data_IF_054979206835
#
_entry.id   IF_054979206835
#
_cell.length_a   1.000
_cell.length_b   1.000
_cell.length_c   1.000
_cell.angle_alpha   90.00
_cell.angle_beta   90.00
_cell.angle_gamma   90.00
#
_symmetry.space_group_name_H-M   'P 1'
#
loop_
_entity.id
_entity.type
_entity.pdbx_description
1 polymer ?
#
# COMPACT_ATOMS: atom_id res chain seq x y z
N UNK A 1 40.91 -49.24 -46.64
CA UNK A 1 40.70 -47.63 -46.01
C UNK A 1 39.07 -47.73 -45.64
N UNK A 2 38.68 -49.25 -45.33
CA UNK A 2 36.87 -49.35 -44.73
C UNK A 2 37.31 -49.71 -43.25
N UNK A 3 37.90 -49.40 -42.66
CA UNK A 3 38.20 -50.19 -41.34
C UNK A 3 38.83 -49.36 -40.16
N UNK A 4 38.95 -47.76 -40.75
CA UNK A 4 39.21 -46.60 -39.81
C UNK A 4 37.40 -45.66 -39.78
N UNK A 5 36.25 -46.41 -40.49
CA UNK A 5 35.42 -45.50 -40.51
C UNK A 5 34.22 -46.15 -39.37
N UNK A 6 34.45 -47.85 -39.47
CA UNK A 6 33.91 -48.17 -38.06
C UNK A 6 34.34 -48.11 -36.72
N UNK A 7 35.30 -47.98 -36.56
CA UNK A 7 36.28 -47.15 -35.45
C UNK A 7 36.17 -46.01 -34.72
N UNK A 8 35.17 -44.62 -35.64
CA UNK A 8 35.31 -43.08 -35.18
C UNK A 8 33.53 -44.13 -34.73
N UNK A 9 32.61 -44.46 -35.73
CA UNK A 9 31.59 -44.35 -35.43
C UNK A 9 31.40 -45.30 -33.90
N UNK A 10 31.66 -46.53 -33.89
CA UNK A 10 32.03 -47.09 -32.22
C UNK A 10 32.22 -46.07 -31.12
N UNK A 11 33.59 -45.15 -31.73
CA UNK A 11 34.10 -44.05 -30.51
C UNK A 11 32.85 -43.13 -30.06
N UNK A 12 32.16 -42.61 -31.64
CA UNK A 12 31.10 -41.92 -31.45
C UNK A 12 29.74 -42.41 -30.43
N UNK A 13 29.44 -43.49 -30.36
CA UNK A 13 28.46 -43.98 -29.84
C UNK A 13 28.52 -44.48 -28.28
N UNK A 14 30.27 -45.10 -28.14
CA UNK A 14 30.88 -45.03 -26.74
C UNK A 14 30.77 -43.58 -26.09
N UNK A 15 31.16 -42.09 -26.87
CA UNK A 15 30.90 -41.30 -26.09
C UNK A 15 29.79 -40.75 -26.07
N UNK A 16 28.75 -40.90 -26.79
CA UNK A 16 27.38 -40.29 -26.83
C UNK A 16 26.58 -41.55 -25.94
N UNK A 17 26.79 -42.67 -25.58
CA UNK A 17 26.86 -43.44 -24.49
C UNK A 17 26.75 -42.95 -22.95
N UNK A 18 28.23 -42.62 -22.83
CA UNK A 18 29.41 -42.04 -21.48
C UNK A 18 28.25 -40.56 -21.64
N UNK A 19 28.08 -39.71 -22.82
CA UNK A 19 27.06 -38.27 -22.07
C UNK A 19 26.08 -38.53 -21.36
N UNK A 20 25.38 -39.34 -22.19
CA UNK A 20 24.15 -40.17 -21.67
C UNK A 20 23.83 -40.29 -20.29
N UNK A 21 24.87 -41.19 -19.98
CA UNK A 21 25.10 -41.90 -18.92
C UNK A 21 25.49 -40.76 -17.69
N UNK A 22 26.24 -39.60 -18.22
CA UNK A 22 27.14 -38.53 -17.09
C UNK A 22 25.56 -37.61 -17.37
N UNK A 23 24.49 -37.36 -18.18
CA UNK A 23 23.34 -36.79 -18.11
C UNK A 23 22.37 -37.26 -17.39
N UNK A 24 22.14 -38.68 -17.26
CA UNK A 24 21.46 -39.16 -16.60
C UNK A 24 21.83 -39.03 -15.05
N UNK A 25 22.96 -39.10 -14.37
CA UNK A 25 23.71 -39.19 -13.55
C UNK A 25 23.59 -37.88 -12.76
N UNK A 26 23.88 -37.01 -13.78
CA UNK A 26 23.97 -35.53 -13.07
C UNK A 26 22.01 -35.07 -12.79
N UNK A 27 21.36 -35.77 -13.76
CA UNK A 27 19.76 -35.49 -13.68
C UNK A 27 19.43 -35.99 -12.34
N UNK A 28 19.96 -37.35 -12.12
CA UNK A 28 19.64 -38.40 -10.80
C UNK A 28 20.00 -37.14 -9.68
N UNK A 29 20.96 -36.90 -9.56
CA UNK A 29 21.43 -35.83 -8.71
C UNK A 29 21.00 -34.73 -8.33
N UNK A 30 20.77 -34.12 -9.23
CA UNK A 30 19.33 -33.28 -9.41
C UNK A 30 17.82 -33.02 -8.70
N UNK A 31 17.48 -34.73 -9.08
CA UNK A 31 16.13 -34.85 -8.68
C UNK A 31 16.77 -35.53 -7.59
N UNK A 32 17.43 -36.01 -6.58
CA UNK A 32 17.84 -36.65 -5.68
C UNK A 32 17.77 -35.25 -4.53
N UNK A 33 18.66 -34.19 -4.97
CA UNK A 33 18.74 -32.99 -4.07
C UNK A 33 17.07 -31.93 -4.49
N UNK A 34 16.83 -32.13 -5.42
CA UNK A 34 15.64 -31.54 -5.66
C UNK A 34 14.05 -32.44 -4.37
N UNK A 35 14.26 -33.69 -4.27
CA UNK A 35 13.77 -34.71 -3.75
C UNK A 35 13.60 -34.10 -2.06
N UNK A 36 15.01 -34.33 -1.62
CA UNK A 36 15.63 -33.91 -0.67
C UNK A 36 14.56 -32.65 -0.14
N UNK A 37 14.96 -31.47 -1.10
CA UNK A 37 15.03 -30.13 -0.90
C UNK A 37 13.26 -30.58 -0.56
N UNK A 38 12.71 -30.89 -1.40
CA UNK A 38 10.75 -30.83 -1.01
C UNK A 38 10.64 -31.42 0.18
N UNK A 39 11.79 -32.77 0.56
CA UNK A 39 11.15 -33.55 1.71
C UNK A 39 11.44 -32.86 3.29
N UNK A 40 12.55 -31.88 2.87
CA UNK A 40 12.90 -30.99 4.09
C UNK A 40 11.78 -29.58 3.84
N UNK A 41 11.23 -29.40 3.29
CA UNK A 41 10.39 -27.93 2.87
C UNK A 41 8.83 -28.91 3.15
N UNK A 42 8.76 -30.02 3.62
CA UNK A 42 6.77 -30.43 3.79
C UNK A 42 8.03 -31.07 5.21
N UNK A 43 8.61 -30.90 6.11
CA UNK A 43 9.46 -31.16 7.19
C UNK A 43 9.20 -29.96 7.83
N UNK A 44 9.57 -28.77 7.51
CA UNK A 44 10.07 -27.35 7.73
C UNK A 44 8.19 -26.87 8.11
N UNK A 45 7.03 -27.12 7.26
CA UNK A 45 5.90 -26.58 7.21
C UNK A 45 4.99 -27.67 7.83
N UNK A 46 5.47 -28.56 8.70
CA UNK A 46 5.01 -29.32 9.30
C UNK A 46 5.21 -28.68 11.10
N UNK A 47 6.99 -28.09 10.72
CA UNK A 47 7.46 -27.78 12.14
C UNK A 47 7.30 -26.27 12.47
N UNK A 48 6.54 -25.44 11.45
CA UNK A 48 6.84 -23.89 11.74
C UNK A 48 5.53 -23.25 12.49
N UNK A 49 6.59 -22.71 13.59
CA UNK A 49 5.84 -22.22 14.75
C UNK A 49 4.73 -20.92 14.30
N UNK A 50 4.16 -20.76 15.50
CA UNK A 50 2.85 -19.85 15.12
C UNK A 50 3.18 -18.15 14.79
N UNK A 51 4.31 -18.29 14.11
CA UNK A 51 4.82 -16.66 14.09
C UNK A 51 5.15 -16.27 12.42
N UNK A 52 4.55 -16.91 11.68
CA UNK A 52 4.81 -17.22 10.09
C UNK A 52 3.87 -15.46 9.49
N UNK A 53 4.64 -13.97 9.60
CA UNK A 53 4.37 -13.29 8.75
C UNK A 53 4.10 -13.64 7.31
N UNK A 54 2.92 -12.57 7.53
CA UNK A 54 2.66 -12.04 5.48
C UNK A 54 3.36 -12.41 4.46
N UNK A 55 4.86 -12.25 4.44
CA UNK A 55 5.49 -11.91 3.75
C UNK A 55 6.56 -13.93 3.26
N UNK A 56 6.48 -14.27 4.79
CA UNK A 56 6.50 -15.87 4.33
C UNK A 56 6.18 -16.47 3.83
N UNK A 57 4.44 -16.19 4.23
CA UNK A 57 3.16 -17.04 4.20
C UNK A 57 2.88 -16.90 2.56
N UNK A 58 2.98 -15.88 2.16
CA UNK A 58 2.94 -15.73 0.32
C UNK A 58 4.20 -16.51 -0.41
N UNK A 59 5.36 -16.24 0.06
CA UNK A 59 6.65 -17.21 -0.42
C UNK A 59 6.32 -18.35 -0.62
N UNK A 60 5.27 -19.09 0.80
CA UNK A 60 5.42 -20.45 0.79
C UNK A 60 3.78 -21.21 -0.10
N UNK A 61 3.42 -20.04 -0.43
CA UNK A 61 2.18 -19.96 -1.37
C UNK A 61 2.33 -20.04 -2.56
N UNK A 62 3.79 -19.95 -2.96
CA UNK A 62 4.29 -20.31 -4.09
C UNK A 62 4.49 -21.92 -4.58
N UNK A 63 4.86 -22.50 -3.81
CA UNK A 63 5.20 -23.43 -3.14
C UNK A 63 4.51 -24.57 -4.26
N UNK A 64 3.27 -25.06 -4.58
CA UNK A 64 2.73 -25.53 -6.02
C UNK A 64 3.05 -25.22 -7.00
N UNK A 65 3.61 -23.88 -7.63
CA UNK A 65 4.08 -23.82 -8.48
C UNK A 65 5.17 -24.88 -9.03
N UNK A 66 6.16 -25.03 -8.34
CA UNK A 66 6.77 -26.30 -8.24
C UNK A 66 6.08 -27.43 -8.94
N UNK A 67 5.12 -27.96 -8.81
CA UNK A 67 4.32 -29.29 -9.33
C UNK A 67 4.31 -28.98 -10.73
N UNK A 68 3.51 -27.42 -11.00
CA UNK A 68 4.15 -26.93 -12.87
C UNK A 68 5.04 -26.93 -13.60
N UNK A 69 6.35 -26.46 -12.44
CA UNK A 69 7.43 -27.12 -12.87
C UNK A 69 7.99 -28.49 -13.21
N UNK A 70 7.48 -29.03 -12.51
CA UNK A 70 7.47 -30.85 -12.79
C UNK A 70 6.67 -31.46 -13.93
N UNK A 71 5.66 -30.68 -13.87
CA UNK A 71 4.90 -30.78 -15.33
C UNK A 71 5.57 -30.64 -16.49
N UNK A 72 6.29 -29.50 -16.78
CA UNK A 72 6.97 -29.15 -17.72
C UNK A 72 8.14 -30.40 -18.31
N UNK A 73 8.94 -30.37 -16.58
CA UNK A 73 9.85 -31.84 -16.96
C UNK A 73 9.36 -32.98 -17.61
N UNK A 74 8.12 -33.39 -16.76
CA UNK A 74 7.70 -34.25 -17.77
C UNK A 74 6.90 -34.41 -19.15
N UNK A 75 6.59 -33.27 -19.29
CA UNK A 75 6.26 -32.86 -20.68
C UNK A 75 7.88 -33.04 -21.84
N UNK A 76 8.82 -32.64 -21.06
CA UNK A 76 9.85 -32.39 -21.75
C UNK A 76 10.63 -34.14 -21.88
N UNK A 77 10.70 -34.62 -21.12
CA UNK A 77 10.68 -36.24 -21.31
C UNK A 77 9.62 -36.49 -22.43
N UNK A 78 8.82 -36.38 -22.15
CA UNK A 78 7.43 -36.88 -23.18
C UNK A 78 7.93 -36.85 -24.29
N UNK A 79 8.43 -35.28 -24.79
CA UNK A 79 8.99 -34.75 -26.02
C UNK A 79 9.98 -35.92 -26.39
N UNK A 80 10.95 -36.29 -25.42
CA UNK A 80 12.56 -36.79 -25.79
C UNK A 80 11.89 -38.50 -25.98
N UNK A 81 11.26 -39.24 -25.24
CA UNK A 81 10.31 -40.13 -25.64
C UNK A 81 9.53 -40.13 -27.24
N UNK A 82 9.25 -39.07 -27.37
CA UNK A 82 8.54 -39.24 -28.66
C UNK A 82 9.69 -38.78 -29.98
N UNK A 83 10.66 -37.77 -29.73
CA UNK A 83 11.55 -38.11 -30.92
C UNK A 83 12.39 -38.97 -30.82
N UNK A 84 12.29 -39.97 -30.06
CA UNK A 84 13.28 -41.25 -30.11
C UNK A 84 12.00 -41.95 -30.55
N UNK A 85 10.91 -41.94 -30.64
CA UNK A 85 10.04 -42.85 -31.54
C UNK A 85 10.27 -42.86 -33.25
N UNK A 86 10.24 -41.24 -33.05
CA UNK A 86 10.29 -40.83 -34.20
C UNK A 86 11.14 -41.01 -35.04
N UNK A 87 12.44 -40.82 -34.29
CA UNK A 87 13.88 -41.57 -34.99
C UNK A 87 13.62 -42.76 -35.65
N UNK A 88 13.15 -43.99 -34.80
CA UNK A 88 13.38 -45.11 -35.21
C UNK A 88 12.10 -45.49 -36.48
N UNK A 89 11.28 -44.59 -37.11
CA UNK A 89 10.12 -45.25 -37.91
C UNK A 89 11.38 -44.76 -39.24
N UNK A 90 10.89 -45.44 -40.30
CA UNK A 90 11.23 -45.45 -41.45
C UNK A 90 9.72 -45.51 -42.53
N UNK A 91 10.37 -44.47 -43.45
CA UNK A 91 11.05 -43.19 -43.26
C UNK A 91 10.70 -42.40 -42.57
N UNK A 92 12.09 -41.67 -41.60
CA UNK A 92 12.32 -41.10 -40.50
C UNK A 92 11.78 -39.46 -40.90
N UNK A 93 10.95 -39.11 -40.44
CA UNK A 93 10.04 -37.71 -40.29
C UNK A 93 11.04 -36.63 -39.87
N UNK A 94 12.08 -36.08 -40.32
CA UNK A 94 12.88 -35.17 -39.42
C UNK A 94 12.63 -33.86 -38.68
N UNK A 95 11.39 -33.54 -39.39
CA UNK A 95 10.63 -32.00 -38.99
C UNK A 95 10.17 -32.71 -37.43
N UNK A 96 9.49 -34.07 -37.34
CA UNK A 96 8.80 -34.37 -35.94
C UNK A 96 9.71 -34.91 -35.43
N UNK A 97 10.81 -35.20 -35.19
CA UNK A 97 12.16 -35.93 -34.40
C UNK A 97 12.65 -34.15 -33.99
N UNK A 98 13.12 -33.10 -34.71
CA UNK A 98 13.46 -31.53 -34.11
C UNK A 98 12.41 -31.28 -33.39
N UNK A 99 11.05 -31.43 -33.77
CA UNK A 99 10.20 -30.94 -32.60
C UNK A 99 10.05 -31.86 -31.21
N UNK A 100 10.36 -32.80 -31.24
CA UNK A 100 10.21 -33.35 -29.99
C UNK A 100 11.47 -32.99 -28.88
N UNK A 101 12.77 -32.85 -29.88
CA UNK A 101 14.03 -32.63 -29.02
C UNK A 101 13.85 -31.18 -28.69
N UNK A 102 13.32 -29.90 -29.74
CA UNK A 102 13.21 -28.99 -28.80
C UNK A 102 12.24 -28.74 -27.49
N UNK A 103 10.97 -29.45 -27.48
CA UNK A 103 10.25 -29.58 -26.51
C UNK A 103 10.65 -30.43 -25.48
N UNK A 104 11.75 -31.48 -26.02
CA UNK A 104 12.45 -32.17 -24.66
C UNK A 104 13.47 -30.93 -24.02
N UNK A 105 13.86 -30.19 -24.50
CA UNK A 105 15.33 -29.09 -24.02
C UNK A 105 14.17 -28.28 -23.59
N UNK A 106 13.30 -27.85 -23.84
CA UNK A 106 12.59 -26.80 -23.74
C UNK A 106 11.83 -26.70 -22.15
N UNK A 107 10.84 -28.16 -22.07
CA UNK A 107 10.08 -28.65 -20.62
C UNK A 107 11.09 -28.45 -20.01
N UNK A 108 12.23 -29.27 -20.34
CA UNK A 108 13.27 -29.81 -19.20
C UNK A 108 14.05 -28.48 -18.24
N UNK A 109 14.89 -27.25 -19.41
CA UNK A 109 15.25 -26.06 -19.26
C UNK A 109 14.63 -25.23 -18.34
N UNK A 110 13.09 -25.01 -18.51
CA UNK A 110 12.20 -24.18 -18.31
C UNK A 110 11.49 -24.79 -16.85
N UNK A 111 11.19 -26.34 -16.83
CA UNK A 111 10.75 -26.84 -15.61
C UNK A 111 12.04 -26.84 -14.50
N UNK A 112 12.89 -27.32 -14.88
CA UNK A 112 14.17 -27.32 -13.61
C UNK A 112 14.34 -25.55 -13.10
N UNK A 113 14.23 -24.63 -13.98
CA UNK A 113 14.65 -23.39 -13.76
C UNK A 113 13.49 -22.84 -12.67
N UNK A 114 12.48 -23.65 -12.73
CA UNK A 114 10.88 -23.04 -12.15
C UNK A 114 11.19 -23.43 -11.01
N UNK A 115 11.04 -24.50 -10.85
CA UNK A 115 11.56 -25.46 -9.41
C UNK A 115 12.75 -25.23 -8.68
N UNK A 116 13.75 -24.70 -9.38
CA UNK A 116 14.86 -24.10 -8.36
C UNK A 116 14.74 -22.92 -8.06
N UNK A 117 14.18 -21.88 -8.74
CA UNK A 117 13.49 -20.33 -8.11
C UNK A 117 12.66 -20.82 -6.87
N UNK A 118 11.25 -21.25 -7.33
CA UNK A 118 10.65 -21.61 -5.96
C UNK A 118 11.20 -21.98 -4.48
N UNK A 119 12.16 -23.42 -4.80
CA UNK A 119 12.89 -23.89 -4.06
C UNK A 119 13.57 -22.94 -3.29
N UNK A 120 14.70 -22.25 -4.36
CA UNK A 120 15.70 -21.29 -3.80
C UNK A 120 14.96 -20.28 -2.92
N UNK A 121 13.65 -19.64 -3.05
CA UNK A 121 12.99 -18.17 -2.42
C UNK A 121 12.93 -19.03 -1.17
N UNK A 122 11.33 -19.88 -1.35
CA UNK A 122 11.50 -21.09 0.02
C UNK A 122 12.67 -21.22 0.89
N UNK A 123 13.74 -21.64 0.81
CA UNK A 123 14.92 -21.85 1.72
C UNK A 123 15.52 -21.08 2.07
N UNK A 124 16.14 -20.07 0.62
CA UNK A 124 16.71 -18.67 1.26
C UNK A 124 15.99 -17.38 0.63
N UNK A 125 15.21 -16.81 1.72
CA UNK A 125 13.96 -15.80 1.60
C UNK A 125 14.97 -14.59 1.35
N UNK A 126 15.83 -14.24 1.66
CA UNK A 126 17.38 -13.32 1.40
C UNK A 126 17.29 -13.00 -0.05
N UNK A 127 17.10 -14.16 -1.03
CA UNK A 127 17.49 -14.16 -2.35
C UNK A 127 16.33 -14.29 -2.77
N UNK A 128 14.69 -14.50 -2.71
CA UNK A 128 13.89 -13.94 -3.60
C UNK A 128 13.35 -12.46 -3.87
N UNK A 129 13.12 -12.85 -4.99
CA UNK A 129 12.34 -11.40 -5.80
C UNK A 129 11.90 -10.26 -4.68
N UNK A 130 10.85 -11.26 -3.39
CA UNK A 130 9.76 -10.07 -2.76
C UNK A 130 10.97 -9.61 -1.90
N UNK A 131 11.98 -10.28 -1.46
CA UNK A 131 13.41 -9.21 -0.46
C UNK A 131 13.97 -8.69 -1.01
N UNK A 132 14.32 -8.47 -2.05
CA UNK A 132 15.26 -7.87 -3.29
C UNK A 132 14.45 -6.46 -3.38
N UNK A 133 12.90 -6.95 -3.98
CA UNK A 133 12.39 -5.78 -4.10
C UNK A 133 12.38 -4.34 -2.86
N UNK A 134 11.67 -5.24 -1.66
CA UNK A 134 11.95 -4.24 -0.17
C UNK A 134 12.97 -3.76 0.13
N UNK A 135 14.39 -4.11 -0.26
CA UNK A 135 15.82 -4.03 -0.27
C UNK A 135 16.05 -2.39 -1.14
N UNK A 136 15.16 -3.08 -2.11
CA UNK A 136 15.94 -1.84 -3.54
C UNK A 136 15.12 -0.66 -3.37
N UNK A 137 13.88 -0.32 -2.38
CA UNK A 137 12.81 0.61 -2.00
C UNK A 137 13.68 1.08 -0.74
N UNK A 138 14.75 1.19 -0.35
CA UNK A 138 15.26 1.38 0.72
C UNK A 138 15.87 2.77 0.38
N UNK A 139 16.26 3.56 1.37
CA UNK A 139 17.55 4.63 0.92
C UNK A 139 18.88 4.02 0.72
N UNK A 140 19.18 2.84 1.80
CA UNK A 140 20.37 2.72 1.30
C UNK A 140 20.06 1.10 1.47
N UNK A 141 19.96 0.84 0.08
CA UNK A 141 20.09 -0.97 -0.16
C UNK A 141 21.24 -1.82 0.18
N UNK A 142 22.52 -1.03 0.39
CA UNK A 142 23.80 -1.91 0.67
C UNK A 142 23.61 -1.89 2.06
N UNK A 143 23.11 -1.46 3.17
CA UNK A 143 23.41 -1.40 4.78
C UNK A 143 21.57 -1.94 4.94
N UNK A 144 21.11 -2.64 4.38
CA UNK A 144 19.49 -3.07 4.50
C UNK A 144 19.54 -4.36 5.35
N UNK A 145 19.17 -4.11 6.56
CA UNK A 145 18.57 -5.01 7.08
C UNK A 145 18.21 -6.61 7.21
N UNK A 146 18.63 -7.82 8.17
CA UNK A 146 18.20 -9.18 7.80
C UNK A 146 16.80 -9.36 7.08
N UNK A 147 16.76 -10.27 6.48
CA UNK A 147 15.48 -10.60 6.05
C UNK A 147 14.06 -10.71 6.89
N UNK A 148 14.46 -11.18 8.52
CA UNK A 148 13.66 -11.23 9.10
C UNK A 148 13.09 -9.71 9.84
N UNK A 149 13.99 -8.65 9.66
CA UNK A 149 13.60 -7.66 10.59
C UNK A 149 12.97 -6.56 9.06
N UNK A 150 13.46 -7.27 7.48
CA UNK A 150 13.35 -6.22 6.51
C UNK A 150 11.44 -6.83 6.38
N UNK A 151 10.95 -8.25 6.55
CA UNK A 151 10.03 -8.90 6.52
C UNK A 151 8.66 -7.82 7.67
N UNK A 152 9.73 -8.27 9.07
CA UNK A 152 8.94 -7.70 9.87
C UNK A 152 8.49 -6.41 9.86
N UNK A 153 9.11 -5.84 8.93
CA UNK A 153 8.69 -3.89 8.44
C UNK A 153 7.50 -4.09 7.91
N UNK A 154 7.51 -4.49 6.80
CA UNK A 154 6.19 -4.57 5.71
C UNK A 154 4.89 -5.47 6.66
N UNK A 155 5.32 -6.45 7.25
CA UNK A 155 4.52 -7.25 7.97
C UNK A 155 3.62 -6.29 9.40
N UNK A 156 4.18 -5.59 9.53
CA UNK A 156 4.10 -5.30 10.86
C UNK A 156 2.75 -3.71 10.36
N UNK A 157 3.41 -2.90 9.13
CA UNK A 157 2.33 -2.06 8.66
C UNK A 157 1.56 -2.66 7.52
N UNK A 158 1.61 -3.72 7.48
CA UNK A 158 0.36 -4.78 6.60
C UNK A 158 -0.45 -5.20 7.63
N UNK A 159 0.01 -5.46 9.06
CA UNK A 159 -1.02 -5.82 9.99
C UNK A 159 -1.34 -4.85 10.62
N UNK A 160 -0.87 -3.44 10.93
CA UNK A 160 -1.58 -2.72 11.56
C UNK A 160 -2.90 -1.73 10.82
N UNK A 161 -2.06 -1.37 9.25
CA UNK A 161 -2.90 -0.97 8.70
C UNK A 161 -3.25 -1.49 6.97
N UNK A 162 -3.38 -2.64 7.33
CA UNK A 162 -3.20 -3.17 5.70
C UNK A 162 -4.98 -3.63 5.24
N UNK A 163 -5.50 -2.90 4.05
CA UNK A 163 -6.34 -3.07 3.41
C UNK A 163 -6.11 -4.49 2.10
N UNK A 164 -7.09 -4.81 2.08
CA UNK A 164 -6.84 -6.41 0.95
C UNK A 164 -7.65 -6.60 0.16
N UNK A 165 -7.41 -6.20 -1.42
CA UNK A 165 -8.01 -6.00 -2.38
C UNK A 165 -7.71 -6.99 -3.67
N UNK A 166 -7.93 -8.22 -3.30
CA UNK A 166 -7.60 -9.42 -3.84
C UNK A 166 -6.38 -10.26 -3.35
N UNK A 167 -4.88 -10.28 -4.32
CA UNK A 167 -3.70 -10.36 -4.15
C UNK A 167 -2.94 -9.18 -3.57
N UNK A 168 -3.69 -8.14 -3.68
CA UNK A 168 -3.03 -6.66 -3.48
C UNK A 168 -3.10 -6.59 -1.49
N UNK A 169 -2.23 -5.64 -0.99
CA UNK A 169 -2.18 -5.57 0.75
C UNK A 169 -1.91 -4.08 0.42
N UNK A 170 -2.49 -3.20 1.01
CA UNK A 170 -1.84 -1.66 0.70
C UNK A 170 -1.90 -1.17 2.58
N UNK A 171 -0.72 -1.03 3.17
CA UNK A 171 -0.52 -0.30 4.64
C UNK A 171 -0.47 1.06 4.24
N UNK A 172 0.38 1.61 5.33
CA UNK A 172 0.19 3.15 4.98
C UNK A 172 2.10 3.46 4.54
N UNK A 173 2.53 2.76 4.51
CA UNK A 173 4.19 2.79 3.98
C UNK A 173 4.38 2.31 2.84
N UNK A 174 3.77 0.48 2.82
CA UNK A 174 3.86 -0.38 2.09
C UNK A 174 2.80 -0.89 1.31
N UNK A 175 3.45 -1.14 0.03
CA UNK A 175 2.03 -1.85 -0.88
C UNK A 175 2.90 -3.29 -1.18
N UNK A 176 2.27 -4.39 -0.48
CA UNK A 176 2.56 -5.71 -0.81
C UNK A 176 1.58 -6.34 -1.79
N UNK A 177 2.62 -7.05 -2.93
CA UNK A 177 1.50 -7.53 -3.55
C UNK A 177 2.67 -9.04 -4.17
N UNK A 178 2.84 -9.72 -5.42
CA UNK A 178 3.95 -10.18 -5.47
C UNK A 178 5.27 -9.52 -5.77
N UNK A 179 5.14 -8.40 -5.65
CA UNK A 179 6.62 -7.66 -4.63
C UNK A 179 6.34 -6.84 -4.06
N UNK A 180 6.88 -5.93 -3.25
CA UNK A 180 6.51 -4.71 -2.36
C UNK A 180 7.14 -3.10 -3.19
N UNK A 181 6.36 -2.68 -2.76
CA UNK A 181 6.87 -0.97 -2.77
C UNK A 181 6.62 -0.26 -1.88
N UNK A 182 7.21 1.03 -1.79
CA UNK A 182 7.04 1.95 -0.92
C UNK A 182 6.44 2.92 -1.07
N UNK A 183 5.06 3.04 -0.70
CA UNK A 183 4.41 4.05 -1.09
C UNK A 183 4.99 5.38 -0.97
N UNK A 184 6.16 6.22 -0.57
CA UNK A 184 6.70 7.17 -0.29
C UNK A 184 7.15 7.33 -2.00
N UNK A 185 7.72 5.44 -2.69
CA UNK A 185 8.78 6.37 -3.70
C UNK A 185 7.30 6.27 -5.02
N UNK A 186 6.81 5.71 -5.07
CA UNK A 186 5.61 5.55 -5.91
C UNK A 186 5.56 6.93 -6.69
N UNK A 187 5.08 7.16 -7.97
CA UNK A 187 4.88 8.08 -8.62
C UNK A 187 3.62 7.92 -9.77
N UNK A 188 3.48 6.54 -9.66
CA UNK A 188 2.47 6.59 -11.26
C UNK A 188 1.41 5.18 -10.65
N UNK A 189 0.21 5.45 -10.50
CA UNK A 189 -0.47 4.45 -10.31
C UNK A 189 -1.36 4.03 -11.97
N UNK A 190 -1.05 3.03 -12.50
CA UNK A 190 -1.87 2.30 -13.82
C UNK A 190 -2.24 1.13 -13.49
N UNK A 191 -3.20 0.88 -14.41
CA UNK A 191 -4.27 -0.05 -14.23
C UNK A 191 -4.26 -0.80 -15.50
N UNK A 192 -4.78 -2.32 -16.32
CA UNK A 192 -4.28 -2.64 -17.28
C UNK A 192 -5.89 -3.45 -17.24
N UNK A 193 -7.22 -3.46 -18.66
CA UNK A 193 -8.10 -3.61 -18.16
C UNK A 193 -8.84 -4.20 -18.88
N UNK A 194 -8.43 -4.98 -20.08
CA UNK A 194 -8.42 -5.75 -21.54
C UNK A 194 -8.77 -6.73 -21.41
N UNK A 195 -9.96 -7.18 -22.41
CA UNK A 195 -10.75 -8.04 -22.58
C UNK A 195 -10.12 -8.64 -24.69
N UNK A 196 -8.97 -9.82 -24.50
CA UNK A 196 -8.86 -10.13 -25.26
C UNK A 196 -9.63 -11.42 -26.24
N UNK A 197 -9.93 -11.39 -26.92
CA UNK A 197 -10.56 -12.43 -27.76
C UNK A 197 -9.34 -13.17 -29.09
N UNK A 198 -9.95 -14.29 -28.90
CA UNK A 198 -9.30 -15.25 -29.59
C UNK A 198 -10.04 -15.95 -30.43
N UNK A 199 -10.38 -15.73 -32.04
CA UNK A 199 -11.22 -16.75 -32.60
C UNK A 199 -10.62 -17.76 -33.11
N UNK A 200 -10.87 -18.83 -32.90
CA UNK A 200 -10.81 -20.29 -33.55
C UNK A 200 -11.74 -20.88 -34.12
N UNK A 201 -11.57 -21.84 -34.84
CA UNK A 201 -12.79 -22.77 -35.41
C UNK A 201 -13.73 -23.17 -34.80
N UNK A 202 -13.15 -23.62 -33.72
CA UNK A 202 -14.42 -24.01 -32.34
C UNK A 202 -14.96 -23.35 -31.87
N UNK A 203 -14.73 -21.57 -32.06
CA UNK A 203 -15.49 -20.41 -31.25
C UNK A 203 -14.44 -19.18 -30.88
N UNK A 204 -15.13 -18.33 -30.46
CA UNK A 204 -14.52 -17.27 -29.91
C UNK A 204 -14.40 -17.69 -27.98
N UNK A 205 -12.79 -17.73 -27.69
CA UNK A 205 -12.54 -17.13 -26.17
C UNK A 205 -12.26 -16.09 -26.24
N UNK A 206 -12.55 -15.69 -24.98
CA UNK A 206 -12.57 -14.05 -24.58
C UNK A 206 -11.34 -14.40 -22.87
N UNK A 207 -10.52 -13.85 -22.99
CA UNK A 207 -9.45 -13.51 -22.04
C UNK A 207 -9.22 -12.33 -21.17
N UNK A 208 -10.04 -12.12 -20.19
CA UNK A 208 -9.59 -10.62 -19.56
C UNK A 208 -8.74 -10.35 -18.85
N UNK A 209 -7.67 -9.25 -19.00
CA UNK A 209 -6.67 -9.63 -18.41
C UNK A 209 -6.54 -7.88 -17.35
N UNK A 210 -6.56 -8.08 -15.98
CA UNK A 210 -6.78 -7.27 -15.10
C UNK A 210 -5.11 -7.24 -14.45
N UNK A 211 -4.39 -6.02 -14.31
CA UNK A 211 -2.95 -5.83 -14.04
C UNK A 211 -3.12 -4.30 -13.21
N UNK A 212 -2.36 -3.94 -12.17
CA UNK A 212 -2.21 -3.11 -11.29
C UNK A 212 -0.88 -2.65 -11.88
N UNK A 213 -0.17 -1.40 -12.12
CA UNK A 213 1.18 -1.25 -12.16
C UNK A 213 1.34 0.24 -11.64
N UNK A 214 2.23 0.11 -10.76
CA UNK A 214 2.95 0.87 -9.50
C UNK A 214 4.15 1.37 -10.43
N UNK A 215 4.42 2.75 -10.88
CA UNK A 215 5.53 3.29 -11.31
C UNK A 215 6.19 4.31 -9.99
N UNK A 216 7.93 3.12 -9.84
CA UNK A 216 8.71 4.05 -8.52
C UNK A 216 9.14 5.49 -9.13
N UNK A 217 9.92 6.25 -8.32
CA UNK A 217 10.97 7.50 -8.92
C UNK A 217 12.11 6.96 -9.56
N UNK A 218 12.90 5.56 -9.95
CA UNK A 218 13.66 5.16 -10.38
C UNK A 218 13.19 4.55 -11.56
N UNK A 219 11.58 5.03 -11.69
CA UNK A 219 11.15 4.24 -13.31
C UNK A 219 10.70 2.90 -13.46
N UNK A 220 11.07 2.35 -12.22
CA UNK A 220 10.68 0.69 -12.15
C UNK A 220 9.70 0.51 -12.28
N UNK A 221 8.98 -0.55 -12.85
CA UNK A 221 7.31 -0.78 -12.96
C UNK A 221 7.05 -1.89 -12.19
N UNK A 222 5.99 -2.09 -10.78
CA UNK A 222 5.49 -3.54 -10.01
C UNK A 222 4.40 -4.09 -10.63
N UNK A 223 4.16 -5.02 -11.28
CA UNK A 223 2.74 -5.49 -11.50
C UNK A 223 2.11 -6.26 -10.67
N UNK A 224 1.25 -5.80 -10.15
CA UNK A 224 0.28 -7.35 -9.91
C UNK A 224 -0.97 -7.37 -10.37
N UNK A 225 -1.09 -8.97 -10.60
CA UNK A 225 -2.23 -9.55 -11.39
C UNK A 225 -3.66 -9.40 -11.23
N UNK A 226 -4.75 -9.35 -10.95
CA UNK A 226 -6.22 -9.35 -10.45
C UNK A 226 -6.59 -10.52 -11.59
N UNK A 227 -7.97 -10.80 -10.29
CA UNK A 227 -8.70 -11.89 -10.48
C UNK A 227 -10.12 -11.39 -11.04
N UNK A 228 -10.15 -10.11 -10.09
CA UNK A 228 -11.49 -9.41 -10.10
C UNK A 228 -11.31 -7.98 -10.57
N UNK A 229 -12.30 -7.54 -11.22
CA UNK A 229 -11.97 -6.05 -11.53
C UNK A 229 -12.87 -5.46 -10.67
N UNK A 230 -13.79 -5.70 -9.75
CA UNK A 230 -13.76 -5.05 -8.51
C UNK A 230 -13.06 -4.85 -7.54
N UNK A 231 -12.10 -5.67 -7.48
CA UNK A 231 -10.95 -5.56 -6.44
C UNK A 231 -9.58 -5.10 -7.27
N UNK A 232 -9.43 -4.99 -8.43
CA UNK A 232 -8.44 -4.01 -9.37
C UNK A 232 -9.47 -2.47 -9.19
N UNK A 233 -10.47 -2.05 -9.28
CA UNK A 233 -11.38 -0.66 -9.20
C UNK A 233 -10.75 -0.27 -7.65
N UNK A 234 -11.08 -0.76 -6.70
CA UNK A 234 -11.04 -0.78 -5.69
C UNK A 234 -9.61 -0.56 -5.14
N UNK A 235 -8.48 -1.31 -5.31
CA UNK A 235 -7.02 -1.18 -5.08
C UNK A 235 -6.77 0.41 -5.60
N UNK A 236 -7.16 1.06 -6.75
CA UNK A 236 -7.16 1.96 -7.51
C UNK A 236 -7.65 3.19 -6.94
N UNK A 237 -9.03 3.14 -6.71
CA UNK A 237 -9.53 4.33 -5.68
C UNK A 237 -8.67 4.79 -4.98
N UNK A 238 -8.92 3.23 -3.97
CA UNK A 238 -7.62 3.82 -2.06
C UNK A 238 -6.65 4.03 -2.20
N UNK A 239 -5.84 3.28 -3.39
CA UNK A 239 -4.37 4.01 -3.88
C UNK A 239 -4.23 5.45 -4.30
N UNK A 240 -5.73 5.63 -5.26
CA UNK A 240 -5.82 7.23 -5.32
C UNK A 240 -5.75 8.29 -3.59
N UNK A 241 -6.60 7.63 -2.80
CA UNK A 241 -6.48 8.49 -1.75
C UNK A 241 -5.09 8.60 -1.02
N UNK A 242 -4.75 7.02 -0.86
CA UNK A 242 -3.15 7.16 -0.27
C UNK A 242 -2.38 8.45 -1.15
N UNK A 243 -2.33 8.63 -2.52
CA UNK A 243 -1.12 9.27 -3.43
C UNK A 243 -2.18 10.23 -4.28
N UNK A 244 -2.24 10.96 -4.12
CA UNK A 244 -3.77 11.67 -4.48
C UNK A 244 -2.51 12.68 -5.91
N UNK A 245 -1.04 12.81 -5.69
CA UNK A 245 -0.10 14.05 -6.54
C UNK A 245 0.23 12.42 -7.62
N UNK A 246 0.40 11.25 -7.46
CA UNK A 246 0.82 10.25 -8.37
C UNK A 246 0.19 10.78 -9.54
N UNK A 247 0.87 9.90 -10.64
CA UNK A 247 0.08 9.86 -12.29
C UNK A 247 -0.84 9.29 -12.31
N UNK A 248 -1.93 9.32 -12.22
CA UNK A 248 -2.83 8.12 -12.79
C UNK A 248 -3.05 7.58 -14.32
N UNK A 249 -3.38 6.76 -14.62
CA UNK A 249 -4.15 6.08 -15.99
C UNK A 249 -4.33 4.73 -15.93
N UNK A 250 -4.52 4.36 -17.09
CA UNK A 250 -4.36 3.00 -17.95
C UNK A 250 -3.39 3.12 -18.70
N UNK A 251 -2.42 1.47 -18.47
CA UNK A 251 -1.08 1.04 -19.17
C UNK A 251 -0.44 1.69 -20.36
N UNK A 252 -1.26 2.36 -21.25
CA UNK A 252 -0.31 3.13 -22.62
C UNK A 252 -0.51 4.44 -21.87
N UNK A 253 -0.92 5.18 -20.91
CA UNK A 253 -0.96 6.67 -20.48
C UNK A 253 0.61 6.28 -19.72
N UNK A 254 1.04 5.36 -19.33
CA UNK A 254 2.76 5.27 -18.48
C UNK A 254 3.27 5.46 -20.03
N UNK A 255 4.00 5.20 -21.01
CA UNK A 255 4.92 5.05 -22.21
C UNK A 255 5.56 6.59 -22.09
N UNK A 256 4.62 7.63 -21.92
CA UNK A 256 5.46 9.09 -22.28
C UNK A 256 5.75 9.65 -20.75
N UNK A 257 5.92 8.81 -20.07
CA UNK A 257 6.27 8.69 -18.72
C UNK A 257 7.90 8.27 -18.88
N UNK A 258 7.88 7.26 -18.65
CA UNK A 258 8.97 6.52 -19.20
C UNK A 258 9.98 7.12 -19.99
N UNK A 259 9.59 7.58 -21.01
CA UNK A 259 9.96 8.27 -22.50
C UNK A 259 11.20 9.66 -21.82
N UNK A 260 10.29 10.29 -20.90
CA UNK A 260 11.08 11.10 -20.47
C UNK A 260 12.67 11.43 -20.55
N UNK A 261 13.25 12.53 -20.90
CA UNK A 261 14.78 12.48 -20.54
C UNK A 261 14.86 12.37 -19.50
N UNK A 262 16.19 12.43 -18.73
CA UNK A 262 16.59 12.91 -17.29
C UNK A 262 16.62 14.06 -16.62
N UNK A 263 16.26 15.28 -17.63
CA UNK A 263 16.08 16.72 -16.83
C UNK A 263 14.51 16.74 -17.02
N UNK A 264 13.38 15.88 -17.98
CA UNK A 264 12.38 16.36 -17.74
C UNK A 264 11.31 15.64 -16.63
N UNK A 265 11.98 14.49 -16.05
CA UNK A 265 11.96 13.60 -14.90
C UNK A 265 12.10 14.31 -13.63
N UNK A 266 13.53 15.08 -13.93
CA UNK A 266 13.95 15.42 -12.42
C UNK A 266 12.94 16.91 -12.27
N UNK A 267 12.57 17.50 -13.42
CA UNK A 267 11.45 18.81 -12.93
C UNK A 267 10.16 18.14 -12.72
N UNK A 268 9.72 17.12 -13.04
CA UNK A 268 8.38 15.97 -12.76
C UNK A 268 8.49 15.74 -11.56
N UNK A 269 9.48 15.35 -10.85
CA UNK A 269 9.89 15.38 -9.19
C UNK A 269 9.98 16.19 -8.51
N UNK A 270 10.38 17.32 -8.85
CA UNK A 270 10.73 18.50 -7.96
C UNK A 270 9.25 19.44 -7.97
N UNK A 271 8.24 19.01 -9.00
CA UNK A 271 6.39 19.48 -8.88
C UNK A 271 5.67 18.46 -7.93
N UNK A 272 6.35 17.57 -7.82
CA UNK A 272 5.51 16.70 -6.92
C UNK A 272 5.94 16.91 -5.94
N UNK A 273 7.46 16.88 -5.65
CA UNK A 273 7.63 17.15 -4.02
C UNK A 273 7.04 18.23 -3.55
N UNK A 274 7.11 19.20 -4.61
CA UNK A 274 6.52 20.77 -4.05
C UNK A 274 5.01 20.42 -3.56
N UNK A 275 3.71 19.24 -4.62
CA UNK A 275 2.42 19.45 -4.16
C UNK A 275 2.49 18.45 -2.88
N UNK A 276 3.29 17.42 -2.89
CA UNK A 276 3.22 16.74 -1.08
C UNK A 276 3.74 17.50 -0.45
N UNK A 277 4.70 18.73 -0.17
CA UNK A 277 4.99 19.64 0.93
C UNK A 277 4.03 20.58 1.02
N UNK A 278 3.17 20.97 -0.13
CA UNK A 278 2.36 21.89 -0.02
C UNK A 278 1.13 21.04 0.98
N UNK A 279 0.97 20.28 0.62
CA UNK A 279 -0.50 19.38 1.27
C UNK A 279 -0.01 19.26 2.35
N UNK A 280 1.02 18.52 3.03
CA UNK A 280 1.43 18.35 4.79
C UNK A 280 1.18 19.60 5.66
N UNK A 281 2.14 20.85 4.60
CA UNK A 281 1.48 22.02 4.92
C UNK A 281 -0.10 22.25 5.60
N UNK A 282 -0.65 22.42 4.26
CA UNK A 282 -2.28 22.33 4.58
C UNK A 282 -2.88 21.41 5.57
N UNK A 283 -2.51 20.31 5.51
CA UNK A 283 -3.04 19.22 6.69
C UNK A 283 -2.45 19.71 7.93
N UNK A 284 -1.29 20.21 8.47
CA UNK A 284 -0.39 20.45 9.69
C UNK A 284 -1.16 21.83 10.12
N UNK A 285 -1.45 22.28 9.16
CA UNK A 285 -2.47 23.32 9.35
C UNK A 285 -3.75 23.42 9.62
N UNK A 286 -4.75 22.76 8.98
CA UNK A 286 -5.81 21.98 9.66
C UNK A 286 -6.23 21.60 10.75
N UNK A 287 -4.69 20.69 10.90
CA UNK A 287 -4.71 19.69 12.30
C UNK A 287 -4.20 20.72 13.08
N UNK A 288 -3.31 21.57 13.44
CA UNK A 288 -3.33 22.57 14.27
C UNK A 288 -4.31 23.60 15.07
N UNK A 289 -5.33 23.79 14.07
CA UNK A 289 -6.45 24.26 14.12
C UNK A 289 -7.31 23.23 15.16
N UNK A 290 -7.28 21.54 15.20
CA UNK A 290 -7.90 21.04 15.77
C UNK A 290 -7.89 20.82 17.28
N UNK A 291 -7.68 22.00 18.13
CA UNK A 291 -7.36 21.99 19.18
C UNK A 291 -8.74 22.16 20.05
N UNK A 292 -9.92 22.89 19.44
CA UNK A 292 -11.22 22.41 20.03
C UNK A 292 -12.51 22.00 19.85
N UNK A 293 -13.19 21.88 20.76
CA UNK A 293 -14.15 21.02 20.78
C UNK A 293 -15.41 21.74 20.71
N UNK A 294 -16.48 21.47 19.49
CA UNK A 294 -17.64 21.93 19.82
C UNK A 294 -18.32 21.71 20.66
N UNK A 295 -19.05 21.71 21.49
CA UNK A 295 -20.58 21.14 23.01
C UNK A 295 -21.61 22.27 22.06
N UNK A 296 -22.78 21.12 21.57
CA UNK A 296 -24.17 21.88 22.10
C UNK A 296 -24.55 21.87 23.00
N UNK A 297 -25.85 22.52 22.96
CA UNK A 297 -27.03 22.31 24.24
C UNK A 297 -27.63 21.20 24.15
N UNK A 298 -27.64 20.46 23.18
CA UNK A 298 -27.96 19.31 23.34
C UNK A 298 -26.71 18.33 23.75
N UNK A 299 -25.86 18.44 23.94
CA UNK A 299 -25.03 17.33 24.35
C UNK A 299 -23.65 16.60 23.54
N UNK A 300 -24.31 17.33 22.16
CA UNK A 300 -24.15 16.38 20.95
C UNK A 300 -22.62 17.55 21.02
N UNK A 301 -20.93 16.57 20.67
CA UNK A 301 -19.74 16.95 20.40
C UNK A 301 -19.15 16.27 19.34
N UNK A 302 -18.42 17.50 18.69
CA UNK A 302 -17.77 17.18 17.38
C UNK A 302 -16.50 18.29 17.96
N UNK A 303 -15.12 17.76 17.47
CA UNK A 303 -14.28 17.91 17.31
C UNK A 303 -13.93 17.77 16.00
N UNK A 304 -14.37 17.81 14.89
CA UNK A 304 -13.89 19.00 13.40
C UNK A 304 -15.26 19.72 13.34
N UNK A 305 -14.72 20.89 13.68
CA UNK A 305 -15.29 22.04 13.51
C UNK A 305 -14.40 23.08 12.13
N UNK A 306 -15.54 23.17 11.52
CA UNK A 306 -15.44 23.82 10.40
C UNK A 306 -16.02 25.16 10.03
N UNK A 307 -15.73 26.36 9.50
CA UNK A 307 -16.06 27.54 9.34
C UNK A 307 -17.30 27.43 9.09
N UNK A 308 -18.01 26.94 7.93
CA UNK A 308 -19.51 26.38 7.65
C UNK A 308 -20.20 26.09 8.85
N UNK A 309 -19.74 24.89 9.44
CA UNK A 309 -20.58 24.33 10.15
C UNK A 309 -20.29 25.60 11.82
N UNK A 310 -19.63 26.26 12.14
CA UNK A 310 -19.72 27.17 13.10
C UNK A 310 -20.73 28.22 13.12
N UNK A 311 -21.09 28.55 11.28
CA UNK A 311 -21.76 29.46 11.03
C UNK A 311 -23.68 29.26 11.13
N UNK A 312 -23.58 27.82 10.51
CA UNK A 312 -24.81 27.07 10.92
C UNK A 312 -25.08 26.60 11.77
N UNK A 313 -24.57 26.96 12.68
CA UNK A 313 -24.66 26.57 14.29
C UNK A 313 -25.26 27.96 14.96
N UNK A 314 -24.76 28.94 14.78
CA UNK A 314 -25.17 30.50 15.36
C UNK A 314 -26.12 30.51 14.49
N UNK A 315 -26.53 30.33 13.34
CA UNK A 315 -27.59 30.40 12.88
C UNK A 315 -28.93 29.97 13.17
N UNK A 316 -28.70 28.83 13.64
CA UNK A 316 -29.49 27.62 14.38
C UNK A 316 -29.91 28.13 15.78
N UNK A 317 -28.95 28.21 16.47
CA UNK A 317 -29.40 29.26 17.86
C UNK A 317 -29.87 30.35 17.50
N UNK A 318 -29.72 31.26 16.58
CA UNK A 318 -30.56 32.70 16.62
C UNK A 318 -32.03 32.68 16.46
N UNK A 319 -32.31 31.25 15.40
CA UNK A 319 -34.14 31.34 15.76
C UNK A 319 -34.20 30.06 16.44
N UNK A 320 -33.33 29.61 17.60
CA UNK A 320 -33.90 29.42 19.04
C UNK A 320 -34.23 30.35 19.80
N UNK A 321 -35.39 30.00 21.12
CA UNK A 321 -35.81 31.03 22.17
C UNK A 321 -34.70 31.67 22.77
N UNK A 322 -33.34 30.61 23.56
CA UNK A 322 -32.47 30.88 23.77
C UNK A 322 -31.63 29.69 23.57
N UNK A 323 -30.13 29.35 22.90
CA UNK A 323 -29.82 28.07 22.56
C UNK A 323 -28.22 29.05 22.87
N UNK A 324 -27.60 27.85 23.22
CA UNK A 324 -25.86 27.75 23.98
C UNK A 324 -25.27 26.48 23.44
N UNK A 325 -23.89 27.37 22.80
CA UNK A 325 -22.98 26.29 22.51
C UNK A 325 -21.25 26.63 23.05
N UNK A 326 -20.47 25.83 23.50
CA UNK A 326 -19.00 26.10 23.84
C UNK A 326 -18.22 25.26 22.80
N UNK A 327 -17.09 26.58 22.90
CA UNK A 327 -15.85 26.17 22.06
C UNK A 327 -15.08 25.83 23.12
N UNK A 328 -14.75 24.57 23.69
CA UNK A 328 -13.90 24.01 24.70
C UNK A 328 -12.48 23.75 24.19
N UNK A 329 -11.20 24.59 24.38
CA UNK A 329 -10.51 24.35 23.94
C UNK A 329 -9.42 22.86 24.81
N UNK A 330 -8.64 22.30 24.16
CA UNK A 330 -8.07 20.87 24.85
C UNK A 330 -7.02 21.39 25.32
N UNK A 331 -6.20 22.78 25.17
CA UNK A 331 -5.28 23.37 25.78
C UNK A 331 -5.23 24.83 26.11
N UNK A 332 -5.08 25.75 27.40
CA UNK A 332 -5.63 27.06 27.56
C UNK A 332 -4.75 27.89 26.78
N UNK A 333 -5.31 29.15 26.01
CA UNK A 333 -5.56 29.93 25.05
C UNK A 333 -4.48 31.30 26.15
N UNK A 334 -3.69 31.49 25.69
CA UNK A 334 -3.07 32.27 26.44
C UNK A 334 -3.36 34.05 25.28
N UNK A 335 -4.08 34.75 26.51
CA UNK A 335 -4.38 36.20 25.46
C UNK A 335 -4.35 37.31 26.58
N UNK A 336 -3.34 38.18 26.43
CA UNK A 336 -2.81 39.14 27.45
C UNK A 336 -2.50 38.22 28.77
N UNK A 337 -1.43 37.73 29.03
CA UNK A 337 -1.11 36.81 29.76
C UNK A 337 -2.06 35.70 30.75
N UNK A 338 -2.91 35.94 30.61
CA UNK A 338 -4.39 35.65 30.85
C UNK A 338 -4.09 34.58 30.22
N UNK A 339 -5.01 32.77 30.95
CA UNK A 339 -5.16 31.40 30.07
C UNK A 339 -6.60 31.85 30.42
N UNK A 340 -7.38 31.07 28.78
CA UNK A 340 -8.58 30.85 28.65
C UNK A 340 -8.96 29.53 28.13
N UNK A 341 -9.75 28.80 28.60
CA UNK A 341 -10.39 27.43 28.19
C UNK A 341 -11.55 27.06 27.72
N UNK A 342 -12.57 27.90 27.57
CA UNK A 342 -13.65 27.87 27.16
C UNK A 342 -14.43 29.19 26.60
N UNK A 343 -14.37 29.18 25.26
CA UNK A 343 -15.72 30.49 24.88
C UNK A 343 -17.06 29.62 24.69
N UNK A 344 -18.23 30.30 25.44
CA UNK A 344 -19.29 29.82 25.20
C UNK A 344 -19.63 30.98 24.06
N UNK A 345 -21.30 30.56 23.72
CA UNK A 345 -21.90 31.31 22.65
C UNK A 345 -23.18 31.36 23.48
N UNK A 346 -23.87 32.26 23.29
CA UNK A 346 -25.25 32.38 23.62
C UNK A 346 -25.96 33.23 22.35
N UNK A 347 -27.12 32.75 22.03
CA UNK A 347 -27.56 33.03 20.49
C UNK A 347 -29.03 32.81 20.87
N UNK A 348 -30.39 33.75 20.43
CA UNK A 348 -31.83 33.14 20.84
C UNK A 348 -32.72 34.62 20.70
N UNK A 349 -33.78 34.61 19.90
CA UNK A 349 -34.96 35.21 20.11
C UNK A 349 -34.52 36.17 21.23
N UNK A 350 -34.59 35.73 22.05
CA UNK A 350 -34.63 36.54 23.68
C UNK A 350 -33.24 37.42 23.43
N UNK A 351 -32.44 37.85 22.94
CA UNK A 351 -31.23 38.45 22.74
C UNK A 351 -31.27 39.06 21.27
N UNK A 352 -32.50 39.09 21.00
CA UNK A 352 -32.54 39.99 19.79
C UNK A 352 -31.66 39.60 18.42
N UNK A 353 -30.84 40.82 17.91
CA UNK A 353 -29.59 40.73 16.95
C UNK A 353 -28.52 40.33 17.45
N UNK A 354 -28.02 40.43 18.54
CA UNK A 354 -27.12 40.29 19.53
C UNK A 354 -26.93 38.87 20.04
N UNK A 355 -25.20 38.23 19.99
CA UNK A 355 -24.90 37.11 20.29
C UNK A 355 -23.92 38.02 21.63
N UNK A 356 -24.34 36.79 22.48
CA UNK A 356 -23.65 36.66 23.92
C UNK A 356 -22.02 36.20 24.02
N UNK A 357 -20.95 36.13 24.21
CA UNK A 357 -19.80 35.68 24.51
C UNK A 357 -19.42 35.65 25.47
N UNK A 358 -18.64 34.37 26.20
CA UNK A 358 -18.34 34.27 27.28
C UNK A 358 -16.84 33.43 27.29
N UNK A 359 -15.90 34.13 27.60
CA UNK A 359 -14.45 33.59 27.94
C UNK A 359 -14.45 33.35 29.06
N UNK A 360 -13.72 32.35 29.48
CA UNK A 360 -13.88 31.75 30.94
C UNK A 360 -12.16 30.91 30.92
N UNK A 361 -12.05 31.82 32.17
CA UNK A 361 -10.49 31.50 32.20
C UNK A 361 -10.11 29.96 33.22
N UNK A 362 -8.47 29.45 32.40
CA UNK A 362 -8.24 28.72 33.21
C UNK A 362 -8.36 28.78 34.65
N UNK A 363 -8.52 27.36 35.58
CA UNK A 363 -8.70 27.62 36.64
C UNK A 363 -7.13 27.96 37.30
N UNK A 364 -6.87 29.01 38.21
CA UNK A 364 -5.45 29.03 38.91
C UNK A 364 -5.12 27.77 39.68
N UNK A 365 -3.76 27.56 39.84
CA UNK A 365 -3.25 26.05 40.48
C UNK A 365 -2.91 26.34 42.13
N UNK A 366 -4.59 25.80 42.49
CA UNK A 366 -4.97 25.64 44.06
C UNK A 366 -6.79 26.23 43.92
N UNK A 367 -7.54 26.53 43.34
CA UNK A 367 -8.75 26.80 43.17
C UNK A 367 -9.55 26.19 42.30
N UNK A 368 -10.72 25.41 42.97
CA UNK A 368 -11.85 24.49 42.52
C UNK A 368 -12.50 24.78 41.75
N UNK A 369 -12.18 26.16 41.11
CA UNK A 369 -13.23 26.83 40.44
C UNK A 369 -12.75 28.03 39.34
N UNK A 370 -13.43 28.00 37.82
CA UNK A 370 -12.81 29.50 37.26
C UNK A 370 -13.61 30.78 37.82
N UNK A 371 -13.25 31.40 38.65
CA UNK A 371 -13.64 32.36 39.13
C UNK A 371 -14.37 33.73 38.20
N UNK A 372 -13.34 33.62 37.15
CA UNK A 372 -13.40 35.36 36.53
C UNK A 372 -13.86 34.31 34.66
N UNK A 373 -14.88 35.04 34.11
CA UNK A 373 -14.92 35.34 32.81
C UNK A 373 -14.56 36.47 32.31
N UNK A 374 -14.52 36.71 30.66
CA UNK A 374 -15.37 38.28 29.99
C UNK A 374 -16.54 38.03 29.15
N UNK A 375 -16.78 38.71 29.24
CA UNK A 375 -17.84 39.03 27.79
C UNK A 375 -18.24 40.04 27.34
N UNK A 376 -18.63 39.77 26.26
CA UNK A 376 -18.69 40.33 24.81
C UNK A 376 -20.32 40.72 24.32
N UNK A 377 -21.01 41.54 24.38
CA UNK A 377 -22.25 41.24 23.54
C UNK A 377 -21.95 42.24 22.17
N UNK A 378 -21.99 40.84 20.38
CA UNK A 378 -21.56 41.50 19.43
C UNK A 378 -22.68 41.39 18.83
N UNK A 379 -22.35 41.48 17.23
CA UNK A 379 -23.35 41.43 16.45
C UNK A 379 -22.93 39.66 15.76
N UNK A 380 -23.65 39.15 15.11
CA UNK A 380 -23.65 38.13 14.45
C UNK A 380 -22.23 38.10 13.75
N UNK A 381 -21.95 38.81 13.12
CA UNK A 381 -21.22 38.73 12.12
C UNK A 381 -19.71 39.27 12.79
N UNK A 382 -19.89 39.98 13.54
CA UNK A 382 -18.38 40.11 14.48
C UNK A 382 -18.51 39.13 15.69
N UNK A 383 -19.13 38.45 16.25
CA UNK A 383 -19.08 37.30 17.08
C UNK A 383 -18.36 35.97 16.11
N UNK A 384 -18.98 35.76 14.84
CA UNK A 384 -18.34 35.38 14.13
C UNK A 384 -16.46 35.27 13.73
N UNK A 385 -16.74 36.62 13.69
CA UNK A 385 -14.92 36.92 13.86
C UNK A 385 -14.42 36.18 14.94
N UNK A 386 -14.36 36.75 16.00
CA UNK A 386 -14.41 36.24 17.59
C UNK A 386 -13.88 34.68 18.00
N UNK A 387 -15.26 33.95 16.97
CA UNK A 387 -14.73 32.62 17.29
C UNK A 387 -13.79 32.10 16.34
N UNK A 388 -13.79 32.84 14.94
CA UNK A 388 -13.05 31.90 14.49
C UNK A 388 -11.33 32.59 14.48
N UNK A 389 -11.06 33.37 15.00
CA UNK A 389 -9.48 34.47 16.41
C UNK A 389 -9.95 32.68 16.87
N UNK A 390 -10.69 32.42 17.79
CA UNK A 390 -10.25 31.69 18.59
C UNK A 390 -10.38 30.25 18.54
N UNK A 391 -10.48 29.52 16.99
CA UNK A 391 -10.51 28.65 16.73
C UNK A 391 -8.71 28.71 16.26
N UNK A 392 -8.39 29.61 15.62
CA UNK A 392 -7.01 29.82 14.70
C UNK A 392 -5.93 30.44 15.59
N UNK A 393 -6.38 30.46 16.98
CA UNK A 393 -5.54 30.88 18.34
C UNK A 393 -5.04 32.30 18.23
N UNK A 394 -5.60 33.10 17.60
CA UNK A 394 -5.20 34.73 17.13
C UNK A 394 -5.12 35.08 18.34
N UNK A 395 -4.57 36.59 18.64
CA UNK A 395 -4.44 37.29 19.73
C UNK A 395 -6.11 38.08 20.06
N UNK A 396 -6.85 37.86 20.71
CA UNK A 396 -8.41 38.26 20.53
C UNK A 396 -8.20 39.79 21.33
N UNK A 397 -8.86 40.85 20.83
CA UNK A 397 -8.24 42.48 21.08
C UNK A 397 -9.55 42.37 22.58
N UNK A 398 -9.57 42.65 23.35
CA UNK A 398 -10.19 42.35 25.17
C UNK A 398 -10.68 43.97 25.74
N UNK A 399 -10.46 44.84 24.74
CA UNK A 399 -11.13 46.03 24.97
C UNK A 399 -12.59 46.79 25.16
N UNK A 400 -12.97 45.93 24.35
CA UNK A 400 -14.58 45.85 24.64
C UNK A 400 -15.37 44.73 25.71
N UNK A 401 -14.44 43.73 25.98
CA UNK A 401 -15.08 43.13 27.03
C UNK A 401 -15.24 43.56 28.41
N UNK A 402 -16.35 42.91 28.80
CA UNK A 402 -16.63 43.22 30.23
C UNK A 402 -16.26 42.08 31.25
N UNK A 403 -15.77 42.33 32.34
CA UNK A 403 -15.35 41.33 33.58
C UNK A 403 -16.59 40.64 33.83
N UNK A 404 -17.26 39.71 34.67
CA UNK A 404 -17.96 39.25 34.86
C UNK A 404 -17.34 37.66 35.58
N UNK A 405 -18.28 37.66 37.07
CA UNK A 405 -18.02 36.65 38.03
C UNK A 405 -18.59 35.27 37.07
N UNK A 406 -18.11 34.36 36.69
CA UNK A 406 -18.64 32.57 36.55
C UNK A 406 -19.02 31.88 37.63
N UNK A 407 -20.23 32.32 37.57
CA UNK A 407 -21.06 31.19 38.98
C UNK A 407 -20.83 29.87 39.19
N UNK A 408 -19.83 29.38 39.61
CA UNK A 408 -19.56 27.95 39.32
C UNK A 408 -20.89 26.85 39.32
N UNK A 409 -21.20 26.39 38.45
CA UNK A 409 -22.54 25.58 38.64
C UNK A 409 -22.13 24.83 36.83
N UNK A 410 -21.47 24.16 36.29
CA UNK A 410 -21.76 23.51 34.83
C UNK A 410 -20.70 22.47 34.24
N UNK A 411 -19.63 22.72 35.00
CA UNK A 411 -18.44 21.62 34.52
C UNK A 411 -18.92 20.35 35.70
N UNK A 412 -19.52 19.61 35.53
CA UNK A 412 -19.99 18.60 36.01
C UNK A 412 -18.91 17.49 34.82
N UNK A 413 -17.90 17.35 35.25
CA UNK A 413 -16.50 16.31 34.55
C UNK A 413 -16.89 14.86 35.31
N UNK A 414 -17.87 14.30 33.89
CA UNK A 414 -18.13 12.91 33.90
C UNK A 414 -16.74 12.19 33.46
N UNK A 415 -16.32 12.06 34.60
CA UNK A 415 -14.70 10.79 34.63
C UNK A 415 -15.19 9.40 34.71
N UNK A 416 -15.70 8.76 33.23
CA UNK A 416 -15.44 7.37 33.64
C UNK A 416 -14.28 6.60 33.13
#
# INVERSE_FOLDING_TARGET
MKESSGRRSVLFLILAVAVCIGLGFVLGFLWSALLLALAVMIIKKVNGGPMDGYCMAHLRKQLPLALVGLLFILAGMGGAVYAWMMYKETPVEWPNVIGGVVVAFLGIVIGFYQVFVVVRDACFPEKSALAQSIRSQLEHPDEAPDVVELFSMVDNDIAENGVWFGPLAVGKEWVLGDEASCLARVRGIFYLDEIRRHHSSNGTKSTRILQLILLDDRRQTQTTDFLSPDDLEGAVLYLRECLPDAFYGKKAQMEPLLEQTEEQWYQTEAELAQQRAQREKDKNDFTKHQNTILRRADGSVTSRITLPLLRDTLEECQKSIEETFFLEATQPVLIDDTAYLSLECTAGTALGTQVRLLLTQAPQTGDAAPAQGMQLFAQPEQAMRVMTAWLQRQTLDLTQWTLVSVAGSRFKTNRR
#
